data_IF_586051337929
#
_entry.id   IF_586051337929
#
_cell.length_a   1.000
_cell.length_b   1.000
_cell.length_c   1.000
_cell.angle_alpha   90.00
_cell.angle_beta   90.00
_cell.angle_gamma   90.00
#
_symmetry.space_group_name_H-M   'P 1'
#
loop_
_entity.id
_entity.type
_entity.pdbx_description
1 polymer ?
#
# COMPACT_ATOMS: atom_id res chain seq x y z
N UNK A 1 16.81 -27.19 -21.60
CA UNK A 1 16.60 -27.24 -20.26
C UNK A 1 17.54 -27.43 -19.30
N UNK A 2 17.73 -26.47 -18.72
CA UNK A 2 18.82 -26.54 -17.57
C UNK A 2 18.23 -26.71 -16.24
N UNK A 3 18.87 -27.29 -15.07
CA UNK A 3 18.26 -28.15 -14.07
C UNK A 3 18.33 -27.00 -12.69
N UNK A 4 17.52 -27.57 -11.91
CA UNK A 4 16.99 -27.08 -10.67
C UNK A 4 17.84 -27.27 -9.41
N UNK A 5 19.24 -25.90 -9.47
CA UNK A 5 19.97 -27.02 -8.57
C UNK A 5 21.06 -25.44 -7.59
N UNK A 6 19.95 -24.49 -8.06
CA UNK A 6 20.65 -23.25 -7.11
C UNK A 6 19.56 -22.87 -5.96
N UNK A 7 19.23 -23.66 -4.89
CA UNK A 7 18.42 -23.03 -3.93
C UNK A 7 19.06 -21.83 -3.34
N UNK A 8 19.02 -20.95 -3.49
CA UNK A 8 19.53 -19.86 -3.10
C UNK A 8 19.84 -19.68 -0.91
N UNK A 9 20.72 -19.34 -1.29
CA UNK A 9 21.60 -19.01 -0.11
C UNK A 9 20.67 -18.60 0.82
N UNK A 10 19.95 -17.21 0.54
CA UNK A 10 18.93 -16.46 1.40
C UNK A 10 17.92 -17.66 1.54
N UNK A 11 17.24 -18.52 1.04
CA UNK A 11 15.84 -19.26 1.42
C UNK A 11 16.56 -20.31 2.44
N UNK A 12 17.89 -20.30 2.62
CA UNK A 12 18.61 -21.25 3.55
C UNK A 12 18.43 -20.56 4.93
N UNK A 13 19.17 -18.90 4.78
CA UNK A 13 18.96 -18.25 5.79
C UNK A 13 17.75 -17.98 6.71
N UNK A 14 17.03 -17.72 5.60
CA UNK A 14 15.61 -17.61 6.17
C UNK A 14 14.78 -18.57 7.02
N UNK A 15 15.23 -19.91 6.28
CA UNK A 15 14.78 -20.89 6.96
C UNK A 15 15.76 -21.48 8.38
N UNK A 16 16.47 -20.74 8.30
CA UNK A 16 16.97 -20.57 10.19
C UNK A 16 16.75 -19.32 10.91
N UNK A 17 16.63 -18.50 10.31
CA UNK A 17 15.74 -17.18 11.05
C UNK A 17 14.40 -17.79 11.42
N UNK A 18 13.71 -18.45 10.54
CA UNK A 18 12.18 -19.20 10.74
C UNK A 18 12.50 -20.27 12.08
N UNK A 19 13.07 -20.95 12.03
CA UNK A 19 13.53 -22.24 12.89
C UNK A 19 14.23 -21.14 14.27
N UNK A 20 15.12 -20.50 14.04
CA UNK A 20 14.98 -19.58 15.45
C UNK A 20 13.77 -18.30 16.03
N UNK A 21 13.36 -18.42 15.15
CA UNK A 21 11.86 -17.56 15.71
C UNK A 21 11.06 -18.46 16.11
N UNK A 22 10.51 -19.67 15.94
CA UNK A 22 9.89 -20.55 15.98
C UNK A 22 10.19 -21.32 16.88
N UNK A 23 11.73 -21.72 17.27
CA UNK A 23 11.99 -22.46 18.28
C UNK A 23 12.20 -21.50 19.68
N UNK A 24 12.26 -19.97 19.45
CA UNK A 24 12.28 -19.19 20.92
C UNK A 24 10.48 -18.85 20.94
N UNK A 25 9.79 -19.01 20.22
CA UNK A 25 8.11 -19.04 20.14
C UNK A 25 7.60 -20.24 20.78
N UNK A 26 8.36 -21.42 20.60
CA UNK A 26 8.28 -22.55 20.83
C UNK A 26 8.29 -23.10 22.68
N UNK A 27 9.48 -22.28 23.03
CA UNK A 27 10.22 -22.19 24.05
C UNK A 27 9.08 -21.24 25.43
N UNK A 28 9.15 -20.38 24.83
CA UNK A 28 7.50 -19.20 25.38
C UNK A 28 6.42 -20.30 25.15
N UNK A 29 5.66 -20.93 24.66
CA UNK A 29 4.79 -21.46 24.72
C UNK A 29 4.57 -22.32 25.51
N UNK A 30 6.04 -23.47 26.06
CA UNK A 30 5.92 -24.45 26.81
C UNK A 30 5.51 -23.83 28.53
N UNK A 31 4.45 -24.32 29.18
CA UNK A 31 4.26 -24.08 30.55
C UNK A 31 5.24 -24.77 31.24
N UNK A 32 5.60 -23.69 31.79
CA UNK A 32 6.39 -23.81 33.17
C UNK A 32 6.03 -24.45 33.83
N UNK A 33 5.91 -26.21 34.10
CA UNK A 33 5.55 -26.56 35.84
C UNK A 33 6.81 -27.51 36.37
N UNK A 34 6.66 -27.32 37.52
CA UNK A 34 7.70 -28.44 38.12
C UNK A 34 6.65 -29.43 38.85
N UNK A 35 8.02 -30.91 38.89
CA UNK A 35 7.27 -32.16 39.49
C UNK A 35 8.63 -31.57 40.85
N UNK A 36 7.86 -31.95 41.64
CA UNK A 36 8.51 -32.27 43.35
C UNK A 36 8.60 -33.95 43.13
N UNK A 37 9.81 -34.50 43.59
CA UNK A 37 10.02 -35.49 43.27
C UNK A 37 10.03 -36.15 45.02
N UNK A 38 9.34 -36.66 45.51
CA UNK A 38 9.65 -37.47 46.77
C UNK A 38 10.61 -38.48 46.82
N UNK A 39 12.01 -38.42 47.08
CA UNK A 39 12.55 -39.85 47.13
C UNK A 39 12.81 -40.44 48.23
N UNK A 40 12.66 -41.56 48.44
CA UNK A 40 12.31 -42.66 49.56
C UNK A 40 14.07 -43.43 49.86
N UNK A 41 14.93 -42.84 48.79
CA UNK A 41 16.21 -43.51 48.43
C UNK A 41 16.71 -43.25 50.20
N UNK A 42 16.71 -44.49 50.96
CA UNK A 42 17.43 -45.08 52.15
C UNK A 42 17.61 -43.81 53.08
N UNK A 43 16.47 -43.14 54.30
CA UNK A 43 16.50 -42.74 55.36
C UNK A 43 16.64 -41.28 55.42
N UNK A 44 17.19 -40.01 53.90
CA UNK A 44 16.85 -39.15 53.52
C UNK A 44 15.84 -38.60 52.70
N UNK A 45 14.77 -37.97 53.38
CA UNK A 45 13.58 -37.28 52.25
C UNK A 45 13.73 -36.61 51.74
N UNK A 46 14.75 -36.64 50.53
CA UNK A 46 15.47 -35.54 50.08
C UNK A 46 13.89 -35.00 49.17
N UNK A 47 13.88 -34.06 48.65
CA UNK A 47 12.60 -33.61 47.42
C UNK A 47 13.51 -32.94 46.36
N UNK A 48 13.41 -33.14 45.45
CA UNK A 48 14.26 -33.00 44.39
C UNK A 48 13.01 -32.41 43.22
N UNK A 49 13.30 -31.84 42.63
CA UNK A 49 12.76 -30.57 41.77
C UNK A 49 13.33 -30.70 40.47
N UNK A 50 12.25 -30.98 39.37
CA UNK A 50 12.57 -32.04 38.00
C UNK A 50 11.63 -30.94 37.28
N UNK A 51 11.79 -30.71 35.60
CA UNK A 51 11.23 -29.83 35.06
C UNK A 51 10.38 -30.71 34.57
N UNK A 52 9.44 -30.66 33.51
CA UNK A 52 8.95 -31.39 32.43
C UNK A 52 9.67 -32.58 31.26
N UNK A 53 10.81 -31.91 31.10
CA UNK A 53 11.97 -32.45 30.59
C UNK A 53 12.64 -33.46 31.15
N UNK A 54 12.53 -33.72 32.36
CA UNK A 54 12.78 -34.20 33.66
C UNK A 54 14.75 -33.91 34.20
N UNK A 55 14.96 -33.11 34.03
CA UNK A 55 16.21 -32.16 34.14
C UNK A 55 16.26 -31.77 35.96
N UNK A 56 16.94 -32.25 36.53
CA UNK A 56 17.53 -31.95 37.56
C UNK A 56 17.22 -30.46 38.00
N UNK A 57 16.83 -29.01 38.62
CA UNK A 57 16.90 -28.14 38.75
C UNK A 57 17.57 -27.85 39.94
N UNK A 58 18.55 -27.55 40.10
CA UNK A 58 19.56 -27.01 41.50
C UNK A 58 21.08 -26.27 40.92
N UNK A 59 20.29 -24.95 41.05
CA UNK A 59 19.39 -24.28 42.16
C UNK A 59 18.14 -24.21 41.54
N UNK A 60 17.17 -23.72 41.88
CA UNK A 60 15.45 -23.53 41.32
C UNK A 60 16.03 -21.87 40.94
N UNK A 61 15.36 -21.89 39.56
CA UNK A 61 15.39 -20.81 38.80
C UNK A 61 14.69 -19.47 39.20
N UNK A 62 15.55 -18.69 39.60
CA UNK A 62 14.91 -17.27 40.41
C UNK A 62 13.28 -16.39 39.62
N UNK A 63 13.77 -16.87 38.12
CA UNK A 63 12.46 -16.40 37.42
C UNK A 63 10.84 -16.81 37.99
N UNK A 64 10.96 -18.12 38.33
CA UNK A 64 9.79 -19.01 38.59
C UNK A 64 9.20 -18.86 40.10
N UNK A 65 9.87 -17.84 40.93
CA UNK A 65 9.17 -17.31 41.80
C UNK A 65 8.28 -16.07 41.59
N UNK A 66 8.11 -15.69 40.32
CA UNK A 66 7.59 -14.62 40.53
C UNK A 66 6.51 -14.91 38.46
N UNK A 67 5.96 -15.70 38.47
CA UNK A 67 5.55 -16.49 37.41
C UNK A 67 4.57 -17.49 38.05
N UNK A 68 3.21 -17.58 38.28
CA UNK A 68 2.86 -18.89 39.34
C UNK A 68 3.46 -19.94 38.13
N UNK A 69 4.20 -20.78 38.98
CA UNK A 69 5.18 -22.11 38.19
C UNK A 69 3.35 -23.15 38.96
N UNK A 70 3.25 -24.17 37.89
CA UNK A 70 2.00 -25.46 38.93
C UNK A 70 3.16 -26.52 39.61
N UNK A 71 3.32 -27.02 40.24
CA UNK A 71 3.87 -27.81 41.08
C UNK A 71 2.98 -29.05 41.40
N UNK A 72 3.62 -30.18 40.61
CA UNK A 72 3.04 -31.73 40.94
C UNK A 72 3.81 -32.14 41.67
N UNK A 73 3.20 -32.84 42.88
CA UNK A 73 3.87 -33.83 43.57
C UNK A 73 4.42 -35.24 42.78
N UNK A 74 5.01 -35.60 42.80
CA UNK A 74 5.66 -36.74 42.10
C UNK A 74 6.10 -37.98 43.58
N UNK A 75 6.68 -39.24 43.10
CA UNK A 75 7.10 -40.31 43.96
C UNK A 75 8.10 -40.62 43.25
N UNK A 76 9.31 -41.33 43.25
CA UNK A 76 10.31 -41.82 43.06
C UNK A 76 9.91 -43.31 42.74
N UNK A 77 10.29 -44.10 41.59
CA UNK A 77 10.41 -45.31 41.52
C UNK A 77 10.96 -46.21 42.62
N UNK A 78 11.06 -46.83 43.24
CA UNK A 78 11.97 -47.70 44.50
C UNK A 78 12.54 -48.64 43.59
N UNK A 79 14.05 -48.84 43.83
CA UNK A 79 15.03 -49.30 42.96
C UNK A 79 14.53 -50.55 42.68
N UNK A 80 14.38 -51.29 43.80
CA UNK A 80 13.61 -52.83 43.72
C UNK A 80 13.40 -52.99 42.73
N UNK A 81 12.03 -52.30 41.90
CA UNK A 81 10.95 -52.34 40.82
C UNK A 81 12.08 -51.89 39.46
N UNK A 82 13.00 -51.83 39.46
CA UNK A 82 13.77 -51.17 38.20
C UNK A 82 15.06 -52.26 37.63
N UNK A 83 15.25 -52.35 36.32
CA UNK A 83 16.10 -53.06 36.00
C UNK A 83 16.69 -52.40 34.51
N UNK A 84 18.13 -52.21 35.20
CA UNK A 84 18.78 -51.84 34.92
C UNK A 84 19.63 -52.19 33.59
N UNK A 85 20.08 -51.52 32.75
CA UNK A 85 21.50 -51.72 32.05
C UNK A 85 22.21 -50.81 31.13
N UNK A 86 22.92 -51.03 30.93
CA UNK A 86 24.03 -50.07 30.21
C UNK A 86 25.25 -50.47 29.14
N UNK A 87 24.89 -49.97 27.75
CA UNK A 87 25.83 -50.29 26.97
C UNK A 87 26.67 -49.14 26.18
N UNK A 88 27.92 -49.32 25.48
CA UNK A 88 27.98 -49.01 24.23
C UNK A 88 27.23 -48.95 23.17
N UNK A 89 26.94 -47.75 22.63
CA UNK A 89 26.23 -47.85 20.98
C UNK A 89 27.73 -47.21 20.38
N UNK A 90 27.87 -47.64 18.81
CA UNK A 90 28.61 -47.35 18.13
C UNK A 90 28.29 -45.92 17.63
N UNK A 91 28.49 -45.09 17.52
CA UNK A 91 28.68 -43.68 16.46
C UNK A 91 27.72 -43.96 15.00
N UNK A 92 26.51 -43.68 14.80
CA UNK A 92 25.84 -43.83 13.98
C UNK A 92 24.68 -42.68 13.74
N UNK A 93 23.97 -42.35 12.92
CA UNK A 93 23.12 -41.81 12.35
C UNK A 93 22.24 -41.57 13.81
N UNK A 94 21.43 -40.36 14.10
CA UNK A 94 20.48 -40.19 15.10
C UNK A 94 19.34 -40.99 15.16
N UNK A 95 18.71 -41.02 13.84
CA UNK A 95 17.65 -41.80 13.64
C UNK A 95 17.75 -43.46 13.68
N UNK A 96 18.60 -43.77 12.95
CA UNK A 96 19.01 -45.39 13.12
C UNK A 96 19.63 -45.62 14.56
N UNK A 97 20.06 -44.66 15.14
CA UNK A 97 20.56 -45.03 16.56
C UNK A 97 19.00 -45.23 17.64
N UNK A 98 18.70 -44.35 17.19
CA UNK A 98 17.24 -44.94 18.24
C UNK A 98 16.50 -45.84 17.93
N UNK A 99 16.46 -46.05 16.75
CA UNK A 99 15.95 -47.64 16.16
C UNK A 99 16.74 -48.61 16.67
N UNK A 100 17.88 -48.91 16.92
CA UNK A 100 18.63 -49.72 17.17
C UNK A 100 18.43 -50.05 18.82
N UNK A 101 18.41 -48.92 19.42
CA UNK A 101 18.51 -48.70 21.13
C UNK A 101 16.38 -49.22 21.33
N UNK A 102 15.74 -49.08 20.51
CA UNK A 102 14.68 -49.36 20.35
C UNK A 102 14.12 -51.20 20.48
N UNK A 103 15.08 -51.34 19.40
CA UNK A 103 15.06 -52.68 18.89
C UNK A 103 15.77 -53.53 20.08
N UNK A 104 16.60 -53.06 20.41
CA UNK A 104 17.66 -54.01 21.52
C UNK A 104 16.41 -54.05 22.93
N UNK A 105 16.09 -52.52 22.76
CA UNK A 105 15.07 -52.59 24.57
C UNK A 105 14.06 -53.27 24.64
N UNK A 106 13.64 -53.84 23.00
CA UNK A 106 12.12 -54.91 22.95
C UNK A 106 13.02 -56.59 23.43
N UNK A 107 14.67 -56.69 22.42
CA UNK A 107 14.93 -58.25 22.42
C UNK A 107 15.49 -58.28 23.51
N UNK A 108 15.91 -57.38 24.90
CA UNK A 108 16.17 -57.48 26.15
C UNK A 108 15.06 -57.48 27.41
N UNK A 109 14.08 -57.25 26.90
CA UNK A 109 13.25 -57.36 27.76
C UNK A 109 12.84 -58.16 28.78
N UNK A 110 12.93 -58.65 30.04
CA UNK A 110 12.56 -59.68 31.29
C UNK A 110 11.17 -59.83 30.91
N UNK A 111 10.09 -58.73 30.52
CA UNK A 111 8.93 -58.60 30.48
C UNK A 111 7.56 -58.97 29.58
N UNK A 112 6.52 -59.47 29.81
CA UNK A 112 5.43 -59.51 29.00
C UNK A 112 5.64 -58.20 28.17
N UNK A 113 5.24 -58.32 26.90
CA UNK A 113 5.22 -56.89 26.05
C UNK A 113 4.22 -56.01 26.74
N UNK A 114 3.09 -56.44 27.28
CA UNK A 114 1.83 -55.24 27.85
C UNK A 114 2.24 -54.57 28.78
N UNK A 115 3.00 -55.44 29.68
CA UNK A 115 3.52 -55.32 31.00
C UNK A 115 4.77 -54.31 30.77
N UNK A 116 5.70 -54.23 29.92
CA UNK A 116 6.85 -54.10 29.90
C UNK A 116 7.00 -52.25 29.50
N UNK A 117 7.38 -51.47 30.55
CA UNK A 117 7.63 -50.07 30.27
C UNK A 117 9.16 -50.21 30.06
N UNK A 118 9.68 -49.86 28.66
CA UNK A 118 10.94 -49.26 28.55
C UNK A 118 11.64 -47.98 28.27
N UNK A 119 12.90 -47.42 29.61
CA UNK A 119 13.06 -46.11 29.03
C UNK A 119 14.31 -46.24 28.77
N UNK A 120 14.98 -45.47 28.12
CA UNK A 120 16.34 -45.45 28.16
C UNK A 120 16.75 -43.82 27.90
N UNK A 121 17.82 -43.69 28.42
CA UNK A 121 19.06 -42.28 28.04
C UNK A 121 20.20 -42.38 27.37
N UNK A 122 20.60 -41.78 26.25
CA UNK A 122 21.72 -41.42 25.44
C UNK A 122 22.44 -40.29 26.12
N UNK A 123 23.95 -40.82 26.41
CA UNK A 123 25.32 -39.83 26.69
C UNK A 123 26.13 -39.67 25.89
N UNK A 124 26.51 -39.16 24.96
CA UNK A 124 27.44 -38.88 24.31
C UNK A 124 28.65 -38.77 24.94
N UNK A 125 29.73 -39.52 24.30
CA UNK A 125 31.30 -40.08 25.38
C UNK A 125 32.06 -38.80 24.36
N UNK A 126 33.43 -38.74 25.15
CA UNK A 126 34.33 -38.45 24.34
C UNK A 126 34.73 -38.62 23.44
N UNK A 127 35.20 -40.11 23.09
CA UNK A 127 35.21 -41.52 22.61
C UNK A 127 34.59 -41.01 21.23
N UNK A 128 33.51 -40.62 20.86
CA UNK A 128 33.00 -40.84 19.72
C UNK A 128 31.61 -42.05 20.21
N UNK A 129 31.57 -42.56 20.91
CA UNK A 129 30.74 -43.61 21.45
C UNK A 129 29.20 -42.75 22.27
N UNK A 130 28.30 -43.47 22.10
CA UNK A 130 27.24 -43.05 23.04
C UNK A 130 27.17 -44.26 23.59
N UNK A 131 26.85 -43.60 25.09
CA UNK A 131 26.51 -44.29 26.53
C UNK A 131 25.22 -44.52 27.00
N UNK A 132 24.45 -45.74 26.74
CA UNK A 132 23.41 -45.96 26.62
C UNK A 132 23.13 -46.03 27.93
N UNK A 133 22.24 -45.70 28.91
CA UNK A 133 21.51 -46.20 30.27
C UNK A 133 19.63 -46.56 29.81
N UNK A 134 19.55 -47.66 29.92
CA UNK A 134 18.19 -48.62 29.55
C UNK A 134 17.68 -48.89 31.20
N UNK A 135 16.57 -48.87 31.31
CA UNK A 135 15.72 -49.35 32.54
C UNK A 135 14.72 -50.39 31.17
N UNK A 136 14.10 -51.31 32.33
CA UNK A 136 12.83 -51.88 32.15
C UNK A 136 12.21 -51.71 33.32
N UNK A 137 11.06 -51.61 33.60
CA UNK A 137 9.52 -51.91 34.74
C UNK A 137 8.55 -52.82 34.37
N UNK A 138 7.80 -53.22 35.20
CA UNK A 138 6.71 -53.95 34.81
C UNK A 138 5.53 -53.05 35.51
N UNK A 139 4.55 -52.49 34.73
CA UNK A 139 3.12 -51.60 34.87
C UNK A 139 2.75 -52.14 36.21
N UNK A 140 2.13 -53.71 36.31
CA UNK A 140 1.49 -54.31 37.13
C UNK A 140 2.81 -54.03 38.24
N UNK A 141 3.40 -54.50 38.73
CA UNK A 141 4.36 -54.33 39.55
C UNK A 141 5.27 -52.58 39.96
N UNK A 142 4.66 -51.56 39.15
CA UNK A 142 4.95 -50.52 40.02
C UNK A 142 3.29 -50.28 40.78
N UNK A 143 2.19 -50.50 39.69
CA UNK A 143 0.80 -50.30 40.28
C UNK A 143 0.70 -50.86 41.55
N UNK A 144 1.27 -52.42 42.10
CA UNK A 144 0.80 -52.41 42.71
C UNK A 144 1.82 -51.91 44.28
N UNK A 145 3.09 -51.69 44.12
CA UNK A 145 4.06 -51.29 45.04
C UNK A 145 3.38 -49.90 45.56
N UNK A 146 3.02 -48.99 44.41
CA UNK A 146 2.34 -47.50 44.44
C UNK A 146 1.09 -47.97 44.25
N UNK A 147 -0.20 -48.08 44.73
CA UNK A 147 -1.51 -48.01 45.10
C UNK A 147 -2.02 -46.50 45.03
N UNK A 148 -2.86 -46.06 44.24
CA UNK A 148 -3.28 -44.70 43.98
C UNK A 148 -4.06 -44.68 45.47
N UNK A 149 -3.90 -44.27 46.43
CA UNK A 149 -4.52 -43.32 47.28
C UNK A 149 -6.06 -42.94 47.20
N UNK A 150 -7.11 -43.65 47.60
CA UNK A 150 -8.61 -43.25 47.16
C UNK A 150 -8.74 -42.48 47.86
N UNK A 151 -9.46 -40.85 47.17
CA UNK A 151 -9.68 -39.71 47.52
C UNK A 151 -8.43 -38.73 47.55
N UNK A 152 -7.65 -39.26 47.26
CA UNK A 152 -5.80 -38.29 47.04
C UNK A 152 -6.07 -38.21 45.48
N UNK A 153 -5.34 -36.81 44.93
CA UNK A 153 -4.99 -36.83 43.50
C UNK A 153 -3.70 -37.94 43.31
N UNK A 154 -4.01 -38.68 42.22
CA UNK A 154 -2.96 -39.34 42.06
C UNK A 154 -1.50 -39.15 41.89
N UNK A 155 -0.70 -39.13 42.11
CA UNK A 155 0.78 -38.72 42.26
C UNK A 155 1.43 -39.18 40.48
N UNK A 156 2.17 -38.38 39.83
CA UNK A 156 2.81 -38.72 39.06
C UNK A 156 4.02 -39.48 39.59
N UNK A 157 3.99 -40.77 38.74
CA UNK A 157 5.45 -42.11 38.75
C UNK A 157 6.93 -41.15 38.44
N UNK A 158 8.09 -40.86 38.84
CA UNK A 158 9.03 -40.55 38.16
C UNK A 158 10.28 -41.54 38.66
N UNK A 159 11.32 -42.04 37.43
CA UNK A 159 12.07 -42.87 37.46
C UNK A 159 13.51 -42.02 37.40
N UNK A 160 14.65 -42.62 37.93
CA UNK A 160 15.81 -41.84 38.12
C UNK A 160 16.86 -42.61 36.79
N UNK A 161 17.34 -42.07 35.96
CA UNK A 161 18.28 -42.35 34.60
C UNK A 161 19.61 -41.55 34.53
N UNK A 162 20.32 -41.77 34.56
CA UNK A 162 21.05 -43.04 35.56
C UNK A 162 21.31 -42.59 36.49
N UNK A 163 21.05 -43.81 37.69
CA UNK A 163 20.89 -43.66 39.19
C UNK A 163 21.59 -42.41 39.60
N UNK A 164 20.90 -41.45 40.58
CA UNK A 164 22.13 -40.39 41.27
C UNK A 164 21.67 -39.46 40.22
N UNK A 165 21.73 -39.62 39.25
CA UNK A 165 22.11 -38.48 38.05
C UNK A 165 20.83 -37.42 37.67
N UNK A 166 21.51 -36.35 36.97
CA UNK A 166 20.59 -35.15 36.81
C UNK A 166 19.24 -35.40 36.06
N UNK A 167 19.30 -36.66 35.74
CA UNK A 167 17.89 -36.75 34.53
C UNK A 167 17.23 -37.90 35.30
N UNK A 168 15.74 -37.45 34.69
CA UNK A 168 14.65 -38.32 35.45
C UNK A 168 13.93 -38.31 34.39
N UNK A 169 12.63 -39.36 33.93
CA UNK A 169 12.04 -39.82 33.35
C UNK A 169 10.39 -40.22 33.67
N UNK A 170 9.73 -39.49 33.25
CA UNK A 170 7.85 -40.13 33.89
C UNK A 170 7.51 -41.28 33.44
N UNK A 171 7.20 -41.97 34.42
CA UNK A 171 6.15 -43.35 34.23
C UNK A 171 5.15 -43.06 33.35
N UNK A 172 4.48 -43.37 32.33
CA UNK A 172 3.37 -43.23 31.64
C UNK A 172 1.55 -43.98 32.21
N UNK A 173 1.76 -42.82 33.34
CA UNK A 173 0.68 -43.04 34.10
C UNK A 173 -0.38 -42.35 33.89
N UNK A 174 -1.58 -42.12 35.19
CA UNK A 174 -2.54 -41.73 34.43
C UNK A 174 -2.52 -40.33 34.97
N UNK A 175 -1.88 -40.23 35.90
CA UNK A 175 -1.08 -38.60 36.79
C UNK A 175 -0.46 -38.45 35.73
N UNK A 176 0.47 -38.34 34.77
CA UNK A 176 1.22 -38.28 33.80
C UNK A 176 0.55 -37.80 32.41
N UNK A 177 -0.84 -38.54 31.99
CA UNK A 177 -1.84 -38.17 31.36
C UNK A 177 -2.03 -36.79 31.82
N UNK A 178 -2.80 -36.50 33.11
CA UNK A 178 -3.31 -35.27 33.19
C UNK A 178 -2.15 -33.93 33.24
N UNK A 179 -1.08 -34.20 33.88
CA UNK A 179 -0.02 -33.14 33.10
C UNK A 179 -0.01 -33.45 31.66
N UNK A 180 0.23 -33.91 31.16
CA UNK A 180 0.31 -33.80 29.58
C UNK A 180 -1.08 -33.21 29.01
N UNK A 181 -2.37 -33.34 29.43
CA UNK A 181 -3.23 -33.00 29.06
C UNK A 181 -3.03 -31.17 29.06
N UNK A 182 -2.55 -31.29 30.29
CA UNK A 182 -2.71 -29.62 31.15
C UNK A 182 -1.81 -28.70 30.58
N UNK A 183 -0.39 -29.45 29.98
CA UNK A 183 0.49 -28.98 29.13
C UNK A 183 0.08 -28.48 27.83
N UNK A 184 -0.39 -29.81 27.42
CA UNK A 184 -1.44 -29.67 25.83
C UNK A 184 -2.08 -28.53 25.99
N UNK A 185 -3.04 -28.18 26.36
CA UNK A 185 -3.90 -27.29 26.53
C UNK A 185 -3.45 -25.91 27.09
N UNK A 186 -2.51 -25.98 27.81
CA UNK A 186 -2.21 -24.80 28.12
C UNK A 186 -1.21 -24.01 27.19
N UNK A 187 -0.38 -24.91 25.98
CA UNK A 187 0.13 -24.55 25.09
C UNK A 187 -0.69 -24.24 23.78
N UNK A 188 -1.71 -24.90 23.89
CA UNK A 188 -2.64 -24.20 22.87
C UNK A 188 -3.16 -23.23 23.11
N UNK A 189 -3.84 -23.27 24.50
CA UNK A 189 -3.70 -21.45 24.91
C UNK A 189 -2.97 -20.28 24.60
N UNK A 190 -1.56 -20.84 24.89
CA UNK A 190 -0.82 -19.45 24.80
C UNK A 190 -0.48 -19.86 23.25
N UNK A 191 -0.69 -20.55 22.71
CA UNK A 191 -0.57 -20.47 20.78
C UNK A 191 -1.67 -19.62 20.24
N UNK A 192 -3.03 -19.51 20.67
CA UNK A 192 -4.56 -18.98 20.62
C UNK A 192 -3.73 -17.58 20.77
N UNK A 193 -3.21 -17.05 21.66
CA UNK A 193 -2.80 -16.43 22.34
C UNK A 193 -1.46 -15.23 21.36
N UNK A 194 -0.77 -16.24 21.22
CA UNK A 194 0.09 -15.76 19.87
C UNK A 194 -0.61 -15.57 18.72
N UNK A 195 -1.38 -15.92 17.89
CA UNK A 195 -1.77 -15.63 16.86
C UNK A 195 -3.00 -14.64 17.31
N UNK A 196 -3.72 -14.46 18.00
CA UNK A 196 -4.33 -13.07 18.34
C UNK A 196 -3.09 -12.03 18.43
N UNK A 197 -2.46 -12.05 19.78
CA UNK A 197 -1.50 -10.84 19.30
C UNK A 197 -0.91 -11.03 17.84
N UNK A 198 -0.32 -11.72 16.72
CA UNK A 198 -0.17 -11.41 15.64
C UNK A 198 -0.58 -10.69 14.76
N UNK A 199 -2.11 -11.35 15.21
CA UNK A 199 -3.83 -11.06 14.33
C UNK A 199 -3.68 -9.39 15.07
N UNK A 200 -3.33 -8.90 16.01
CA UNK A 200 -3.65 -7.76 16.62
C UNK A 200 -2.84 -6.94 16.00
N UNK A 201 -1.13 -7.12 15.79
CA UNK A 201 -0.28 -6.84 15.04
C UNK A 201 -0.23 -6.39 13.61
N UNK A 202 -0.89 -7.59 12.96
CA UNK A 202 -1.08 -7.07 11.75
C UNK A 202 -2.50 -6.54 11.27
N UNK A 203 -3.47 -6.15 12.36
CA UNK A 203 -4.31 -4.97 11.97
C UNK A 203 -3.90 -4.08 12.91
N UNK A 204 -3.09 -3.63 13.29
CA UNK A 204 -2.72 -2.45 14.00
C UNK A 204 -1.56 -2.11 12.95
N UNK A 205 -1.26 -2.57 12.39
CA UNK A 205 -0.56 -2.85 10.74
C UNK A 205 -1.32 -1.75 9.72
N UNK A 206 -2.66 -2.52 9.51
CA UNK A 206 -3.77 -2.22 8.43
C UNK A 206 -4.29 -0.86 9.14
N UNK A 207 -4.47 -0.65 10.10
CA UNK A 207 -5.13 0.78 10.95
C UNK A 207 -4.27 2.05 10.49
N UNK A 208 -3.56 1.87 10.27
CA UNK A 208 -3.08 3.27 9.51
C UNK A 208 -4.03 3.78 7.90
N UNK A 209 -3.92 2.75 7.72
CA UNK A 209 -4.22 2.89 5.94
C UNK A 209 -5.69 3.54 6.30
N UNK A 210 -6.43 2.73 7.43
CA UNK A 210 -7.71 3.54 7.56
C UNK A 210 -7.57 4.88 7.65
N UNK A 211 -6.31 5.58 8.72
CA UNK A 211 -6.55 6.82 8.72
C UNK A 211 -6.12 7.74 8.09
N UNK A 212 -5.36 7.15 7.11
CA UNK A 212 -5.27 8.33 5.54
C UNK A 212 -6.69 8.20 4.65
N UNK A 213 -7.66 7.23 4.44
CA UNK A 213 -8.70 7.27 3.83
C UNK A 213 -9.63 8.12 4.56
N UNK A 214 -10.04 8.32 5.80
CA UNK A 214 -10.66 9.01 6.43
C UNK A 214 -9.85 10.95 6.07
N UNK A 215 -9.08 11.21 5.91
CA UNK A 215 -8.50 12.47 5.74
C UNK A 215 -8.50 12.61 4.77
N UNK A 216 -8.80 12.02 3.55
CA UNK A 216 -9.08 12.22 1.73
C UNK A 216 -10.25 12.61 2.06
N UNK A 217 -11.31 11.86 2.32
CA UNK A 217 -12.82 12.10 2.88
C UNK A 217 -13.03 13.42 3.58
N UNK A 218 -12.56 13.87 4.18
CA UNK A 218 -12.36 15.09 5.12
C UNK A 218 -11.97 16.23 3.58
N UNK A 219 -11.08 16.00 2.98
CA UNK A 219 -10.53 16.93 2.08
C UNK A 219 -11.78 17.14 1.19
N UNK A 220 -12.01 16.49 0.40
CA UNK A 220 -12.90 16.04 -0.21
C UNK A 220 -14.32 17.10 -0.19
N UNK A 221 -15.38 16.47 1.32
CA UNK A 221 -16.13 17.20 1.92
C UNK A 221 -15.50 19.12 1.91
N UNK A 222 -14.64 18.93 2.73
CA UNK A 222 -14.14 20.52 2.55
C UNK A 222 -13.91 21.31 1.10
N UNK A 223 -13.26 20.32 -0.26
CA UNK A 223 -13.21 21.29 -1.48
C UNK A 223 -14.98 20.99 -1.72
N UNK A 224 -15.71 20.41 -1.62
CA UNK A 224 -16.99 19.81 -2.24
C UNK A 224 -18.13 21.39 -1.56
N UNK A 225 -17.59 21.76 -0.21
CA UNK A 225 -18.45 22.84 0.39
C UNK A 225 -17.60 24.05 0.12
N UNK A 226 -16.66 24.18 -0.52
CA UNK A 226 -16.15 25.27 -1.29
C UNK A 226 -16.66 25.60 -2.20
N UNK A 227 -17.24 24.82 -3.33
CA UNK A 227 -17.35 24.49 -4.79
C UNK A 227 -18.62 25.56 -4.64
N UNK A 228 -20.06 25.28 -4.16
CA UNK A 228 -20.78 26.29 -4.03
C UNK A 228 -20.70 27.96 -3.61
N UNK A 229 -19.80 28.37 -3.06
CA UNK A 229 -18.88 29.77 -3.05
C UNK A 229 -18.51 30.30 -3.98
N UNK A 230 -17.59 29.42 -4.91
CA UNK A 230 -17.05 29.48 -6.05
C UNK A 230 -17.81 29.88 -7.02
N UNK A 231 -19.13 29.20 -7.34
CA UNK A 231 -20.37 29.28 -8.89
C UNK A 231 -20.42 30.45 -8.99
N UNK A 232 -21.15 31.27 -8.00
CA UNK A 232 -21.00 32.89 -8.66
C UNK A 232 -20.05 33.41 -8.83
N UNK A 233 -18.65 33.17 -8.60
CA UNK A 233 -17.53 34.04 -9.28
C UNK A 233 -16.92 33.44 -10.42
N UNK A 234 -17.22 32.40 -10.58
CA UNK A 234 -17.10 31.60 -12.19
C UNK A 234 -18.36 32.00 -13.06
N UNK A 235 -19.55 32.20 -12.76
CA UNK A 235 -20.73 32.29 -13.46
C UNK A 235 -20.21 33.81 -14.16
N UNK A 236 -19.83 34.24 -13.51
CA UNK A 236 -19.96 36.23 -13.51
C UNK A 236 -18.33 35.93 -14.59
N UNK A 237 -17.15 35.19 -14.57
CA UNK A 237 -16.20 34.68 -15.72
C UNK A 237 -16.58 34.63 -16.78
N UNK A 238 -17.76 33.86 -16.55
CA UNK A 238 -18.39 33.25 -17.86
C UNK A 238 -19.09 34.32 -18.55
N UNK A 239 -19.98 35.27 -18.09
CA UNK A 239 -20.50 36.28 -18.78
C UNK A 239 -19.77 37.26 -18.84
N UNK A 240 -18.96 37.87 -18.36
CA UNK A 240 -17.78 38.58 -19.06
C UNK A 240 -17.03 37.96 -20.29
N UNK A 241 -16.71 36.98 -20.17
CA UNK A 241 -16.50 35.98 -21.51
C UNK A 241 -16.86 36.30 -22.82
N UNK A 242 -18.20 35.39 -22.61
CA UNK A 242 -19.47 36.27 -23.52
C UNK A 242 -19.28 37.51 -23.99
N UNK A 243 -19.51 38.42 -23.22
CA UNK A 243 -19.74 39.62 -23.46
C UNK A 243 -18.25 40.28 -23.97
N UNK A 244 -17.36 39.86 -24.01
CA UNK A 244 -16.15 40.01 -24.43
C UNK A 244 -16.33 39.42 -25.96
N UNK A 245 -16.99 38.50 -26.22
CA UNK A 245 -17.07 37.39 -27.06
C UNK A 245 -18.01 38.29 -28.15
N UNK A 246 -19.18 38.71 -27.51
CA UNK A 246 -20.01 39.73 -28.33
C UNK A 246 -19.75 40.72 -28.86
N UNK A 247 -18.95 41.91 -28.25
CA UNK A 247 -18.71 43.08 -28.22
C UNK A 247 -17.39 42.22 -30.04
N UNK A 248 -16.31 41.62 -29.38
CA UNK A 248 -15.65 41.28 -30.64
C UNK A 248 -16.21 41.08 -32.52
N UNK A 249 -17.67 40.15 -32.17
CA UNK A 249 -18.01 39.57 -33.19
C UNK A 249 -18.60 40.92 -34.15
N UNK A 250 -19.25 41.81 -32.86
CA UNK A 250 -19.74 43.01 -33.49
C UNK A 250 -18.61 44.25 -34.19
N UNK A 251 -17.49 44.33 -33.11
CA UNK A 251 -16.61 44.94 -34.31
C UNK A 251 -16.16 44.24 -35.08
N UNK A 252 -15.94 42.96 -35.39
CA UNK A 252 -15.61 42.60 -36.80
C UNK A 252 -16.96 42.79 -37.81
N UNK A 253 -18.34 43.16 -37.44
CA UNK A 253 -19.23 43.42 -38.78
C UNK A 253 -19.04 45.25 -38.54
N UNK A 254 -19.14 46.13 -37.85
CA UNK A 254 -18.71 47.63 -38.14
C UNK A 254 -17.38 47.75 -38.82
N UNK A 255 -16.71 46.90 -38.39
CA UNK A 255 -14.99 46.95 -39.29
C UNK A 255 -15.34 46.73 -40.90
N UNK A 256 -16.58 46.20 -41.15
CA UNK A 256 -16.75 45.99 -42.76
C UNK A 256 -17.99 46.71 -43.15
N UNK A 257 -18.25 47.69 -42.19
CA UNK A 257 -19.32 49.14 -43.05
C UNK A 257 -18.17 50.63 -42.70
N UNK A 258 -17.79 50.92 -44.02
CA UNK A 258 -17.47 52.18 -43.55
C UNK A 258 -18.28 53.42 -43.85
N UNK A 259 -17.82 54.29 -42.96
CA UNK A 259 -19.18 55.53 -42.35
C UNK A 259 -19.24 56.47 -43.82
N UNK A 260 -20.46 56.14 -44.15
CA UNK A 260 -20.85 56.74 -45.37
C UNK A 260 -21.19 58.22 -45.31
N UNK A 261 -20.91 59.18 -44.45
CA UNK A 261 -20.94 60.44 -44.32
C UNK A 261 -19.44 60.85 -44.36
N UNK A 262 -18.41 60.34 -44.29
CA UNK A 262 -17.17 60.42 -44.37
C UNK A 262 -16.51 60.60 -45.68
N UNK A 263 -17.17 59.27 -46.55
CA UNK A 263 -17.20 58.99 -47.89
C UNK A 263 -17.62 59.98 -48.59
N UNK A 264 -19.28 60.29 -48.53
CA UNK A 264 -19.84 61.44 -49.06
C UNK A 264 -18.93 62.98 -48.80
N UNK A 265 -18.53 63.27 -47.70
CA UNK A 265 -17.68 64.36 -47.52
C UNK A 265 -16.69 64.44 -48.22
N UNK A 266 -15.69 63.97 -48.66
CA UNK A 266 -14.09 63.15 -49.07
C UNK A 266 -14.74 63.42 -50.73
N UNK A 267 -15.75 62.97 -51.39
CA UNK A 267 -16.46 62.92 -53.00
C UNK A 267 -16.69 64.62 -52.58
N UNK A 268 -17.53 64.90 -52.35
CA UNK A 268 -17.88 66.91 -52.22
C UNK A 268 -16.82 66.92 -52.20
N UNK A 269 -15.37 67.23 -52.00
CA UNK A 269 -14.59 68.13 -51.82
C UNK A 269 -13.51 67.82 -52.70
N UNK A 270 -13.93 66.74 -53.85
CA UNK A 270 -13.13 66.85 -54.58
C UNK A 270 -13.93 66.71 -56.03
N UNK A 271 -15.10 66.68 -55.91
CA UNK A 271 -15.70 66.94 -57.49
C UNK A 271 -16.02 68.58 -57.90
N UNK A 272 -15.54 68.96 -59.37
CA UNK A 272 -15.16 69.90 -59.72
C UNK A 272 -16.90 70.76 -59.57
N UNK A 273 -16.73 72.34 -59.43
CA UNK A 273 -18.63 72.99 -59.38
C UNK A 273 -19.01 72.80 -60.04
N UNK A 274 -18.76 72.38 -61.65
CA UNK A 274 -19.08 72.00 -62.76
C UNK A 274 -19.71 70.70 -63.25
N UNK A 275 -19.77 69.79 -62.31
CA UNK A 275 -19.86 68.29 -62.28
C UNK A 275 -21.37 68.20 -61.49
N UNK A 276 -22.33 67.05 -61.83
CA UNK A 276 -23.65 67.20 -61.53
C UNK A 276 -23.71 65.46 -61.52
N UNK A 277 -23.50 64.80 -59.82
CA UNK A 277 -23.80 63.59 -59.15
C UNK A 277 -25.73 63.68 -59.10
N UNK A 278 -25.89 62.25 -59.93
CA UNK A 278 -27.53 61.71 -60.12
C UNK A 278 -27.41 60.55 -59.20
N UNK A 279 -26.60 59.88 -59.05
CA UNK A 279 -27.11 58.58 -58.09
C UNK A 279 -25.66 57.95 -57.68
N UNK A 280 -25.71 57.72 -56.22
CA UNK A 280 -24.49 57.61 -55.25
C UNK A 280 -24.92 56.17 -55.00
N UNK A 281 -24.01 55.43 -55.18
CA UNK A 281 -24.30 53.76 -54.17
C UNK A 281 -22.69 53.31 -53.37
N UNK A 282 -22.64 53.15 -51.97
CA UNK A 282 -22.03 52.81 -51.44
C UNK A 282 -22.22 51.55 -50.73
N UNK A 283 -21.42 50.49 -51.20
CA UNK A 283 -21.57 49.15 -50.92
C UNK A 283 -20.16 48.42 -50.50
N UNK A 284 -19.81 48.57 -48.35
CA UNK A 284 -18.84 48.76 -48.17
C UNK A 284 -17.68 48.77 -48.36
N UNK A 285 -16.84 48.68 -49.57
CA UNK A 285 -15.74 49.15 -49.95
C UNK A 285 -15.70 49.53 -51.65
N UNK A 286 -16.95 49.70 -51.82
CA UNK A 286 -17.15 50.22 -53.41
C UNK A 286 -17.76 51.04 -53.79
N UNK A 287 -17.32 52.19 -54.16
CA UNK A 287 -18.69 53.56 -54.20
C UNK A 287 -19.13 53.50 -56.07
N UNK A 288 -20.18 53.55 -56.37
CA UNK A 288 -20.75 53.80 -57.45
C UNK A 288 -21.11 54.86 -57.61
N UNK A 289 -21.29 55.85 -58.79
CA UNK A 289 -20.90 57.18 -59.31
C UNK A 289 -21.94 57.59 -60.49
N UNK A 290 -22.76 58.05 -60.57
CA UNK A 290 -23.64 58.57 -62.08
C UNK A 290 -23.85 60.06 -61.72
N UNK A 291 -23.10 60.44 -63.18
CA UNK A 291 -23.56 61.60 -63.11
C UNK A 291 -23.37 62.45 -65.07
N UNK A 292 -23.41 63.75 -64.31
CA UNK A 292 -22.75 64.66 -66.01
C UNK A 292 -21.63 65.39 -65.78
N UNK A 293 -20.89 65.64 -66.50
CA UNK A 293 -19.40 66.15 -66.47
C UNK A 293 -18.85 66.90 -67.70
N UNK A 294 -18.25 67.79 -67.76
CA UNK A 294 -17.95 68.56 -69.25
C UNK A 294 -17.23 67.35 -69.48
N UNK A 295 -15.70 67.00 -68.36
CA UNK A 295 -15.00 65.50 -69.78
C UNK A 295 -14.71 64.91 -67.98
N UNK A 296 -15.11 63.51 -68.50
CA UNK A 296 -15.14 62.58 -67.93
C UNK A 296 -13.70 61.94 -67.63
N UNK A 297 -13.00 61.43 -68.83
CA UNK A 297 -11.52 60.77 -68.67
C UNK A 297 -10.94 62.21 -67.66
N UNK A 298 -10.76 63.79 -67.40
CA UNK A 298 -10.43 64.58 -66.41
C UNK A 298 -11.00 64.01 -65.38
N UNK A 299 -11.83 63.60 -65.01
CA UNK A 299 -12.37 63.24 -63.81
C UNK A 299 -12.03 61.60 -63.44
N UNK A 300 -11.92 61.29 -64.04
CA UNK A 300 -10.79 59.70 -63.51
C UNK A 300 -9.75 59.60 -62.73
N UNK A 301 -9.13 60.31 -64.06
CA UNK A 301 -7.43 60.58 -63.40
C UNK A 301 -7.42 61.04 -62.12
N UNK A 302 -8.15 62.64 -61.92
CA UNK A 302 -7.89 63.06 -60.62
C UNK A 302 -8.42 62.23 -59.20
N UNK A 303 -9.81 61.52 -59.44
CA UNK A 303 -10.08 60.17 -58.63
C UNK A 303 -9.15 59.13 -58.38
N UNK A 304 -8.26 58.58 -59.20
CA UNK A 304 -7.05 57.86 -59.49
C UNK A 304 -5.99 58.13 -58.87
N UNK A 305 -5.71 59.63 -58.57
CA UNK A 305 -4.25 60.06 -58.16
C UNK A 305 -4.20 60.32 -56.68
N UNK A 306 -5.47 59.98 -56.12
CA UNK A 306 -5.47 60.49 -54.36
C UNK A 306 -5.25 59.08 -53.44
N UNK A 307 -5.23 59.95 -52.26
CA UNK A 307 -4.38 59.08 -51.18
C UNK A 307 -5.85 58.06 -50.78
N UNK A 308 -5.57 56.75 -50.62
CA UNK A 308 -6.95 55.69 -50.30
C UNK A 308 -7.71 55.10 -51.75
N UNK A 309 -7.58 55.82 -52.78
CA UNK A 309 -8.32 54.69 -53.69
C UNK A 309 -7.32 53.58 -54.72
N UNK A 310 -7.74 52.30 -54.37
CA UNK A 310 -7.51 51.14 -54.59
C UNK A 310 -7.76 51.09 -56.50
N UNK A 311 -8.61 51.20 -57.02
CA UNK A 311 -8.76 51.30 -58.49
C UNK A 311 -10.27 52.22 -58.68
N UNK A 312 -9.79 52.83 -59.76
CA UNK A 312 -11.32 53.38 -60.61
C UNK A 312 -11.56 52.80 -61.24
N UNK A 313 -12.81 52.44 -61.93
CA UNK A 313 -13.23 51.55 -63.38
C UNK A 313 -14.35 52.63 -63.74
N UNK A 314 -14.62 52.26 -65.42
CA UNK A 314 -15.99 52.91 -65.88
C UNK A 314 -16.74 52.14 -65.86
N UNK A 315 -17.55 51.84 -65.33
CA UNK A 315 -18.56 51.05 -65.66
C UNK A 315 -19.73 51.07 -67.11
N UNK A 316 -19.63 52.60 -67.56
CA UNK A 316 -20.20 52.45 -68.69
C UNK A 316 -19.06 53.70 -69.53
N UNK A 317 -19.46 53.77 -70.76
CA UNK A 317 -18.95 54.04 -71.66
C UNK A 317 -19.05 56.04 -71.76
N UNK A 318 -18.13 57.04 -71.43
CA UNK A 318 -18.83 58.08 -71.60
C UNK A 318 -19.28 58.71 -73.02
N UNK A 319 -20.25 59.34 -72.62
CA UNK A 319 -21.23 59.68 -73.95
C UNK A 319 -21.68 61.11 -73.78
N UNK A 320 -21.36 61.59 -74.90
CA UNK A 320 -21.42 62.83 -75.09
C UNK A 320 -23.18 63.50 -75.24
N UNK A 321 -23.81 64.30 -74.26
CA UNK A 321 -25.18 64.23 -74.34
C UNK A 321 -25.74 65.41 -75.23
N UNK A 322 -26.36 65.11 -76.35
CA UNK A 322 -26.49 66.09 -77.91
C UNK A 322 -27.30 67.36 -76.65
N UNK A 323 -26.70 68.38 -77.51
CA UNK A 323 -27.14 69.60 -76.85
C UNK A 323 -26.90 70.47 -75.57
N UNK A 324 -26.42 69.59 -74.62
CA UNK A 324 -25.89 69.93 -73.73
C UNK A 324 -24.74 70.25 -73.51
N UNK A 325 -23.63 70.02 -74.11
CA UNK A 325 -21.95 70.16 -74.44
C UNK A 325 -21.75 68.89 -73.47
N UNK A 326 -22.42 68.47 -72.41
CA UNK A 326 -21.94 67.61 -71.07
C UNK A 326 -21.32 66.38 -71.53
N UNK A 327 -21.11 65.33 -70.57
CA UNK A 327 -20.90 63.74 -71.07
C UNK A 327 -21.38 62.77 -69.90
N UNK A 328 -22.30 61.74 -70.02
CA UNK A 328 -22.87 61.20 -68.82
C UNK A 328 -21.38 60.32 -68.35
N UNK A 329 -21.55 60.00 -67.38
CA UNK A 329 -20.62 59.09 -66.67
C UNK A 329 -21.10 57.99 -65.76
N UNK A 330 -20.46 57.05 -65.86
CA UNK A 330 -20.59 55.61 -64.48
C UNK A 330 -19.31 55.12 -63.82
N UNK A 331 -19.11 55.74 -63.24
CA UNK A 331 -17.52 55.29 -62.36
C UNK A 331 -17.80 54.76 -61.17
N UNK A 332 -17.29 53.68 -60.81
CA UNK A 332 -17.15 52.71 -59.81
C UNK A 332 -15.40 53.02 -59.28
N UNK A 333 -15.68 52.96 -57.97
CA UNK A 333 -14.44 53.58 -56.90
C UNK A 333 -14.23 52.22 -55.59
N UNK A 334 -13.40 51.37 -55.73
CA UNK A 334 -13.01 50.88 -54.94
C UNK A 334 -11.87 51.11 -53.97
N UNK A 335 -12.01 51.71 -52.74
CA UNK A 335 -11.34 51.94 -51.64
C UNK A 335 -10.42 50.84 -51.05
N UNK A 336 -9.68 51.43 -51.02
CA UNK A 336 -8.00 50.83 -50.22
C UNK A 336 -8.43 50.41 -48.62
N UNK A 337 -7.42 49.80 -47.65
CA UNK A 337 -7.85 49.37 -46.66
C UNK A 337 -7.67 50.05 -45.36
N UNK A 338 -6.83 51.17 -45.86
CA UNK A 338 -6.43 52.67 -45.01
C UNK A 338 -7.67 53.34 -45.26
N UNK A 339 -7.87 54.48 -43.68
CA UNK A 339 -9.35 54.91 -44.02
C UNK A 339 -8.84 56.19 -44.46
N UNK A 340 -9.82 56.58 -45.19
CA UNK A 340 -10.25 58.34 -45.11
C UNK A 340 -9.98 58.95 -43.81
N UNK A 341 -8.83 59.53 -43.27
CA UNK A 341 -8.67 59.55 -41.69
C UNK A 341 -8.93 61.56 -41.62
N UNK A 342 -9.73 61.54 -40.47
CA UNK A 342 -9.78 62.87 -39.99
C UNK A 342 -8.64 62.54 -38.52
N UNK A 343 -8.08 63.70 -38.41
CA UNK A 343 -6.93 64.11 -37.51
C UNK A 343 -6.93 64.04 -36.14
N UNK A 344 -5.93 63.37 -35.71
CA UNK A 344 -5.25 62.55 -34.75
C UNK A 344 -5.93 63.21 -33.47
N UNK A 345 -5.75 62.17 -32.49
CA UNK A 345 -5.71 62.63 -30.88
C UNK A 345 -5.29 60.99 -29.82
N UNK A 346 -4.11 61.27 -29.98
CA UNK A 346 -3.61 60.61 -28.87
C UNK A 346 -3.86 60.42 -27.55
N UNK A 347 -4.97 59.32 -27.22
CA UNK A 347 -4.63 59.09 -25.37
C UNK A 347 -4.53 58.00 -25.02
N UNK A 348 -3.09 57.65 -24.79
CA UNK A 348 -2.46 57.17 -23.47
C UNK A 348 -3.11 55.85 -23.26
N UNK A 349 -2.01 54.77 -23.23
CA UNK A 349 -2.26 53.28 -22.37
C UNK A 349 -2.30 54.03 -20.74
N UNK A 350 -2.78 52.87 -20.59
CA UNK A 350 -1.85 52.54 -18.94
C UNK A 350 -1.70 51.15 -18.74
N UNK A 351 -0.41 50.57 -19.14
CA UNK A 351 -0.21 48.85 -18.34
C UNK A 351 -0.39 48.87 -17.21
N UNK A 352 -0.82 47.52 -16.89
CA UNK A 352 -1.17 46.85 -15.93
C UNK A 352 -0.51 46.80 -14.63
N UNK A 353 -0.59 47.57 -13.60
CA UNK A 353 0.44 47.68 -12.27
C UNK A 353 -0.04 45.84 -11.42
N UNK A 354 1.34 45.33 -11.75
CA UNK A 354 1.21 43.78 -10.92
C UNK A 354 2.24 44.36 -9.56
N UNK A 355 0.48 44.13 -8.43
CA UNK A 355 0.90 44.01 -6.83
C UNK A 355 0.40 43.29 -6.05
N UNK A 356 1.44 42.54 -5.12
CA UNK A 356 1.58 41.66 -4.37
C UNK A 356 2.67 41.77 -3.98
N UNK A 357 3.03 41.57 -2.48
CA UNK A 357 2.88 40.60 -1.73
C UNK A 357 1.78 40.26 -0.70
#
# INVERSE_FOLDING_TARGET
>A
MPTLSEASPLLRAMRALWRMLVSRVAHGLRPAALVSIQTEAAQDASTVLVDLDGRVLDPPPHRWRRWGVRHWPARSVPEELVLRKSWHQPPMEPAAQRAAIELRGQLQSPFPPRDTLFFWRAFSQPDGHTLVHAAWLSRERVAAALPDEPGKTPLSVWLALPPGGPQWVPVPDAAWQRVRRWCRWRSALNGVLWVGALALMLAAALSPSWHLRARVLDATAQWAALQPMAAPALASREQLTHAVEHIRAFDELAAQRRDPVLVLDWLTAQLPDDTHVSEFELDGSTLRIQGLTPNAAALMRRLGEQPGVASVSATRAATKVLGLGKESYAIEIRFGVDPLAPGATAASTPQPTSATP
#
